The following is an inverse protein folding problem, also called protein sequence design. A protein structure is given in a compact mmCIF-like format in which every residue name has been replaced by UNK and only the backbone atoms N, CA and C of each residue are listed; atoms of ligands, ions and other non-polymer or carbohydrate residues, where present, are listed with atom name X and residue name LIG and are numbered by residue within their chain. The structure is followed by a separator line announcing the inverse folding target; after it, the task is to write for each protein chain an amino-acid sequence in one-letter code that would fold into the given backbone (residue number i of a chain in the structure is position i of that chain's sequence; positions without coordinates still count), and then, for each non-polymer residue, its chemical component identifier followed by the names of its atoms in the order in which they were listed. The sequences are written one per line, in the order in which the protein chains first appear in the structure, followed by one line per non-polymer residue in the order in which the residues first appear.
data_IF_296005521567
#
_entry.id   IF_296005521567
#
_cell.length_a   1.000
_cell.length_b   1.000
_cell.length_c   1.000
_cell.angle_alpha   90.00
_cell.angle_beta   90.00
_cell.angle_gamma   90.00
#
_symmetry.space_group_name_H-M   'P 1'
#
loop_
_entity.id
_entity.type
_entity.pdbx_description
1 polymer ?
#
# COMPACT_ATOMS: atom_id res chain seq x y z
N UNK A 1 3.01 -9.95 -0.58
CA UNK A 1 2.48 -9.94 0.37
C UNK A 1 1.30 -9.02 1.25
N UNK A 2 0.56 -9.44 1.68
CA UNK A 2 -0.48 -8.40 2.82
C UNK A 2 0.45 -8.00 3.48
N UNK A 3 0.58 -6.80 3.91
CA UNK A 3 0.78 -6.22 5.22
C UNK A 3 0.08 -6.05 6.42
N UNK A 4 0.84 -6.30 7.69
CA UNK A 4 0.20 -6.80 8.94
C UNK A 4 0.21 -5.38 9.81
N UNK A 5 -0.73 -4.89 10.63
CA UNK A 5 -0.72 -3.80 11.72
C UNK A 5 0.26 -4.82 12.53
N UNK A 6 1.22 -3.81 13.70
CA UNK A 6 2.15 -4.61 14.92
C UNK A 6 2.27 -3.43 15.73
N UNK A 7 3.19 -4.00 16.45
CA UNK A 7 3.80 -3.32 17.40
C UNK A 7 4.51 -1.90 17.61
N UNK A 8 5.29 -1.77 16.06
CA UNK A 8 5.40 -0.31 15.71
C UNK A 8 4.46 0.55 14.96
N UNK A 9 3.12 -0.12 14.29
CA UNK A 9 1.69 1.14 14.07
C UNK A 9 1.01 1.34 15.77
N UNK A 10 0.90 0.48 16.77
CA UNK A 10 0.70 0.58 17.70
C UNK A 10 1.56 2.19 18.58
N UNK A 11 2.74 1.65 18.31
CA UNK A 11 2.92 3.03 18.83
C UNK A 11 2.76 3.87 18.39
N UNK A 12 2.87 4.67 16.49
CA UNK A 12 3.07 5.23 16.23
C UNK A 12 1.32 5.66 16.08
N UNK A 13 0.62 4.62 15.50
CA UNK A 13 -0.95 5.13 15.63
C UNK A 13 -2.58 4.92 16.76
N UNK A 14 -1.82 3.54 17.57
CA UNK A 14 -2.70 3.97 18.75
C UNK A 14 -2.98 1.97 18.43
N UNK A 15 -3.27 1.64 19.67
CA UNK A 15 -3.35 0.37 20.01
C UNK A 15 -5.08 0.18 19.25
N UNK A 16 -6.02 0.61 19.94
CA UNK A 16 -7.49 0.42 19.24
C UNK A 16 -7.29 0.61 17.73
N UNK A 17 -6.46 1.10 16.92
CA UNK A 17 -6.43 1.38 15.41
C UNK A 17 -6.10 -0.01 15.09
N UNK A 18 -4.95 -0.51 15.61
CA UNK A 18 -4.62 -2.24 15.54
C UNK A 18 -5.43 -3.43 15.12
N UNK A 19 -5.93 -3.17 16.64
CA UNK A 19 -7.40 -4.39 17.40
C UNK A 19 -8.35 -3.95 16.20
N UNK A 20 -8.59 -2.71 15.39
CA UNK A 20 -10.05 -2.43 14.87
C UNK A 20 -9.27 -2.96 13.44
N UNK A 21 -7.86 -3.17 12.51
CA UNK A 21 -7.41 -3.59 11.54
C UNK A 21 -7.46 -5.11 11.64
N UNK A 22 -6.98 -5.53 12.39
CA UNK A 22 -7.18 -7.10 12.54
C UNK A 22 -8.25 -7.91 12.62
N UNK A 23 -9.90 -7.14 13.35
CA UNK A 23 -10.46 -7.47 13.35
C UNK A 23 -11.71 -7.61 12.27
N UNK A 24 -11.35 -6.36 11.55
CA UNK A 24 -11.90 -6.24 9.98
C UNK A 24 -10.81 -5.17 9.44
N UNK A 25 -10.21 -6.45 8.58
CA UNK A 25 -9.12 -6.01 7.37
C UNK A 25 -9.83 -5.32 6.05
N UNK A 26 -10.93 -5.41 6.00
CA UNK A 26 -11.85 -4.95 4.79
C UNK A 26 -12.78 -3.72 5.24
N UNK A 27 -13.22 -2.94 6.44
CA UNK A 27 -13.71 -1.88 6.76
C UNK A 27 -13.01 -0.65 5.54
N UNK A 28 -13.77 0.30 5.26
CA UNK A 28 -13.09 2.10 5.74
C UNK A 28 -12.00 1.73 6.19
N UNK A 29 -10.96 2.86 5.53
CA UNK A 29 -9.61 3.61 6.62
C UNK A 29 -10.46 4.48 7.34
N UNK A 30 -11.14 5.04 6.67
CA UNK A 30 -11.68 6.65 7.28
C UNK A 30 -12.09 6.13 8.84
N UNK A 31 -12.72 5.14 8.70
CA UNK A 31 -13.65 4.34 10.40
C UNK A 31 -12.58 3.46 11.11
N UNK A 32 -11.40 3.54 10.95
CA UNK A 32 -10.19 3.62 11.43
C UNK A 32 -9.67 4.69 13.01
N UNK A 33 -9.93 3.73 13.98
CA UNK A 33 -10.00 5.14 14.68
C UNK A 33 -8.35 5.45 15.55
N UNK A 34 -7.46 6.00 14.15
CA UNK A 34 -6.59 6.19 14.18
C UNK A 34 -6.08 7.42 15.40
N UNK A 35 -4.73 7.29 16.16
CA UNK A 35 -4.28 8.38 17.00
C UNK A 35 -3.96 9.67 16.33
N UNK A 36 -4.35 10.75 17.14
CA UNK A 36 -4.55 12.08 16.93
C UNK A 36 -2.66 12.75 16.70
N UNK A 37 -1.76 12.05 17.14
CA UNK A 37 -0.04 11.81 17.04
C UNK A 37 0.37 12.52 15.41
N UNK A 38 1.51 13.56 16.12
CA UNK A 38 2.28 13.80 14.64
C UNK A 38 2.88 12.57 14.25
N UNK A 39 3.32 11.29 15.10
CA UNK A 39 3.61 9.91 14.45
C UNK A 39 2.58 9.57 13.82
N UNK A 40 1.42 9.81 13.62
CA UNK A 40 0.23 9.10 13.04
C UNK A 40 0.35 9.84 11.43
N UNK A 41 0.65 11.11 11.62
CA UNK A 41 -0.21 11.58 10.44
C UNK A 41 1.02 11.92 9.57
N UNK A 42 2.40 11.98 9.78
CA UNK A 42 3.98 12.49 9.28
C UNK A 42 4.11 11.57 8.20
N UNK A 43 3.02 11.93 6.75
CA UNK A 43 3.50 11.59 5.92
C UNK A 43 3.66 12.70 4.90
N UNK A 44 4.09 14.17 5.07
CA UNK A 44 4.00 15.12 4.35
C UNK A 44 5.16 16.25 5.04
N UNK A 45 6.11 16.65 3.66
CA UNK A 45 7.16 17.29 3.92
C UNK A 45 8.35 17.50 5.05
N UNK A 46 9.34 17.11 4.08
CA UNK A 46 10.49 18.00 4.81
C UNK A 46 11.77 17.44 5.17
N UNK A 47 13.15 17.66 4.56
CA UNK A 47 14.44 17.35 4.98
C UNK A 47 14.50 17.12 6.43
N UNK A 48 15.24 16.13 6.65
CA UNK A 48 16.45 16.10 7.82
C UNK A 48 16.11 14.75 8.41
N UNK A 49 16.80 13.42 7.99
CA UNK A 49 17.55 12.31 9.10
C UNK A 49 16.38 11.73 9.76
N UNK A 50 15.33 10.63 9.36
CA UNK A 50 15.62 9.33 10.30
C UNK A 50 14.93 8.44 9.88
N UNK A 51 15.26 7.44 9.82
CA UNK A 51 14.94 6.05 9.90
C UNK A 51 14.05 5.57 9.98
N UNK A 52 12.91 6.03 10.35
CA UNK A 52 11.74 5.32 10.26
C UNK A 52 10.59 6.67 10.04
N UNK A 53 9.51 6.41 8.95
CA UNK A 53 8.25 6.80 8.25
C UNK A 53 7.00 6.28 9.34
N UNK A 54 6.90 7.08 9.64
CA UNK A 54 5.99 6.43 10.78
C UNK A 54 4.67 7.02 10.40
N UNK A 55 3.43 5.80 9.86
CA UNK A 55 2.29 6.24 10.27
C UNK A 55 1.41 6.44 9.84
N UNK A 56 1.40 6.68 8.39
CA UNK A 56 0.54 7.20 7.56
C UNK A 56 -0.34 6.48 7.61
N UNK A 57 -1.74 6.72 7.73
CA UNK A 57 -3.02 5.81 7.64
C UNK A 57 -3.83 5.62 5.98
N UNK A 58 -2.88 6.53 5.02
CA UNK A 58 -3.58 6.41 3.59
C UNK A 58 -2.53 5.48 2.76
N UNK A 59 -1.04 5.41 3.88
CA UNK A 59 0.17 4.77 2.71
C UNK A 59 -0.01 3.48 3.57
N UNK A 60 -0.62 2.42 2.78
CA UNK A 60 -0.42 1.23 3.19
C UNK A 60 -1.19 0.58 4.68
N UNK A 61 -2.54 1.45 4.33
CA UNK A 61 -3.00 1.57 5.49
C UNK A 61 -2.88 2.01 7.06
N UNK A 62 -1.64 2.23 6.97
CA UNK A 62 -0.64 2.71 8.45
C UNK A 62 0.25 1.51 8.88
N UNK A 63 0.20 0.73 8.42
CA UNK A 63 1.22 -0.50 8.39
C UNK A 63 2.64 0.06 8.52
N UNK A 64 3.52 -0.51 9.34
CA UNK A 64 4.93 -0.07 9.23
C UNK A 64 6.25 -0.90 8.79
N UNK A 65 7.00 -0.51 8.34
CA UNK A 65 8.02 -1.37 7.67
C UNK A 65 8.90 -2.36 9.14
N UNK A 66 8.70 -2.01 10.09
CA UNK A 66 9.80 -2.62 11.39
C UNK A 66 8.45 -3.81 11.62
N UNK A 67 6.73 -3.62 11.08
CA UNK A 67 6.17 -4.66 11.67
C UNK A 67 6.24 -5.90 10.07
N UNK A 68 6.83 -5.47 9.30
CA UNK A 68 6.57 -6.38 8.06
C UNK A 68 8.06 -6.57 6.93
N UNK A 69 9.13 -6.45 7.70
CA UNK A 69 10.56 -6.47 7.23
C UNK A 69 10.36 -8.22 6.60
N UNK A 70 9.61 -9.67 7.83
CA UNK A 70 10.04 -10.24 6.84
C UNK A 70 9.55 -10.73 5.63
N UNK A 71 8.06 -10.00 5.23
CA UNK A 71 7.55 -10.21 3.89
C UNK A 71 7.79 -9.66 2.71
N UNK A 72 9.22 -8.94 2.95
CA UNK A 72 9.94 -8.17 1.81
C UNK A 72 10.23 -9.04 0.95
N UNK A 73 10.21 -8.52 -0.63
CA UNK A 73 10.39 -9.59 -1.95
C UNK A 73 11.30 -8.59 -2.44
N UNK A 74 12.34 -8.79 -2.83
CA UNK A 74 13.23 -8.45 -3.46
C UNK A 74 12.88 -8.40 -5.40
N UNK A 75 13.10 -7.37 -6.01
CA UNK A 75 12.78 -7.25 -7.28
C UNK A 75 14.13 -6.47 -8.51
N UNK A 76 14.38 -6.81 -9.37
CA UNK A 76 14.79 -6.32 -10.67
C UNK A 76 14.11 -5.10 -11.19
N UNK A 77 14.50 -3.99 -11.92
CA UNK A 77 14.14 -3.46 -12.90
C UNK A 77 13.70 -4.51 -14.13
N UNK A 78 12.67 -3.63 -14.10
CA UNK A 78 11.86 -4.57 -15.64
C UNK A 78 12.00 -6.11 -15.27
N UNK A 79 11.50 -6.44 -14.04
CA UNK A 79 10.85 -8.23 -13.71
C UNK A 79 9.19 -7.70 -13.84
N UNK A 80 8.90 -9.01 -14.37
CA UNK A 80 7.63 -8.95 -14.56
C UNK A 80 7.35 -9.74 -13.13
N UNK A 81 6.13 -8.73 -12.89
CA UNK A 81 5.97 -8.85 -11.54
C UNK A 81 4.18 -9.61 -11.29
N UNK A 82 3.87 -10.76 -11.31
CA UNK A 82 2.36 -11.18 -10.76
C UNK A 82 1.61 -10.50 -9.66
N UNK A 83 0.54 -9.87 -9.70
CA UNK A 83 0.02 -9.65 -8.64
C UNK A 83 -1.34 -10.60 -8.65
N UNK A 84 -1.46 -10.59 -7.04
CA UNK A 84 -2.71 -11.62 -6.98
C UNK A 84 -3.78 -10.81 -5.79
N UNK A 85 -4.58 -10.03 -6.36
CA UNK A 85 -5.54 -9.48 -5.19
C UNK A 85 -6.57 -10.23 -4.80
N UNK A 86 -6.82 -10.31 -3.29
CA UNK A 86 -8.22 -10.40 -2.59
C UNK A 86 -9.33 -9.42 -2.25
N UNK A 87 -10.25 -9.53 -3.26
CA UNK A 87 -11.02 -8.40 -3.13
C UNK A 87 -12.59 -9.00 -2.50
N UNK A 88 -12.90 -9.35 -0.84
CA UNK A 88 -13.67 -9.63 -0.58
C UNK A 88 -15.17 -9.18 -0.57
N UNK A 89 -15.15 -7.84 -1.15
CA UNK A 89 -16.26 -7.17 -0.89
C UNK A 89 -16.00 -6.37 -2.28
N UNK A 90 -16.19 -6.57 -3.50
CA UNK A 90 -16.62 -6.28 -4.69
C UNK A 90 -17.01 -4.93 -4.92
N UNK A 91 -15.97 -3.50 -5.29
CA UNK A 91 -16.92 -2.58 -5.53
C UNK A 91 -16.31 -2.02 -6.82
N UNK A 92 -17.23 -2.00 -8.05
CA UNK A 92 -16.69 -1.67 -9.38
C UNK A 92 -16.22 -0.11 -9.64
N UNK A 93 -15.03 0.00 -9.46
CA UNK A 93 -14.43 1.16 -9.68
C UNK A 93 -12.95 1.48 -10.29
N UNK A 94 -12.77 3.04 -10.30
CA UNK A 94 -11.33 2.81 -10.84
C UNK A 94 -10.12 2.09 -9.94
N UNK A 95 -9.12 1.72 -10.49
CA UNK A 95 -8.17 0.83 -9.59
C UNK A 95 -6.37 1.51 -10.38
N UNK A 96 -5.65 1.91 -9.17
CA UNK A 96 -4.08 2.17 -9.80
C UNK A 96 -3.09 1.02 -9.02
N UNK A 97 -2.29 0.72 -9.76
CA UNK A 97 -1.04 0.14 -9.15
C UNK A 97 0.15 1.38 -9.32
N UNK A 98 0.47 1.39 -8.22
CA UNK A 98 1.59 2.57 -8.10
C UNK A 98 2.86 1.95 -7.76
N UNK A 99 4.04 2.73 -7.77
CA UNK A 99 5.29 2.60 -7.28
C UNK A 99 5.42 3.77 -6.04
N UNK A 100 5.86 3.59 -5.23
CA UNK A 100 6.04 5.06 -4.00
C UNK A 100 7.32 4.58 -3.52
N UNK A 101 8.21 5.72 -3.74
CA UNK A 101 9.05 5.59 -2.76
C UNK A 101 8.59 5.92 -1.33
N UNK A 102 8.59 5.11 -0.28
CA UNK A 102 8.31 5.29 0.60
C UNK A 102 8.93 6.51 1.73
N UNK A 103 10.22 6.61 1.71
CA UNK A 103 10.99 7.45 2.04
C UNK A 103 9.98 8.92 1.79
N UNK A 104 9.52 9.67 1.32
CA UNK A 104 9.16 10.82 0.60
C UNK A 104 7.61 10.55 0.29
N UNK A 105 7.30 9.10 0.40
CA UNK A 105 5.22 9.30 -0.14
C UNK A 105 4.86 9.76 -1.44
N UNK A 106 5.83 9.55 -2.52
CA UNK A 106 5.95 10.44 -3.59
C UNK A 106 5.60 9.24 -4.67
N UNK A 107 4.77 9.03 -5.69
CA UNK A 107 4.61 8.12 -7.04
C UNK A 107 6.12 8.31 -7.61
N UNK A 108 6.57 6.75 -7.96
CA UNK A 108 7.87 6.95 -8.59
C UNK A 108 7.02 6.24 -10.09
N UNK A 109 7.14 7.55 -11.20
CA UNK A 109 7.14 7.03 -12.51
C UNK A 109 5.45 7.42 -12.96
N UNK A 110 5.23 6.60 -13.67
CA UNK A 110 3.56 6.89 -14.14
C UNK A 110 2.97 5.17 -13.62
N UNK A 111 1.82 5.25 -12.83
CA UNK A 111 0.68 4.68 -12.25
C UNK A 111 0.08 3.68 -13.21
N UNK A 112 0.22 2.83 -13.45
CA UNK A 112 -1.04 2.00 -14.19
C UNK A 112 -2.43 1.94 -13.80
N UNK A 113 -3.34 2.31 -14.27
CA UNK A 113 -4.12 2.83 -14.20
C UNK A 113 -5.55 1.83 -14.87
N UNK A 114 -6.70 1.29 -14.05
CA UNK A 114 -8.03 1.09 -14.88
C UNK A 114 -8.92 2.09 -14.50
N UNK A 115 -9.84 1.98 -15.07
CA UNK A 115 -11.03 2.75 -15.48
C UNK A 115 -12.36 2.41 -14.55
N UNK A 116 -11.96 0.60 -15.13
CA UNK A 116 -13.48 -0.49 -14.00
C UNK A 116 -11.99 -1.50 -13.69
N UNK A 117 -12.13 -1.51 -12.67
CA UNK A 117 -12.11 -3.10 -11.87
C UNK A 117 -12.81 -3.53 -10.47
N UNK A 118 -12.78 -5.05 -10.38
CA UNK A 118 -13.43 -5.63 -9.44
C UNK A 118 -15.21 -5.76 -10.18
N UNK A 119 -15.47 -5.59 -11.18
CA UNK A 119 -17.24 -5.52 -11.64
C UNK A 119 -17.12 -7.40 -11.94
N UNK A 120 -18.35 -7.17 -10.75
CA UNK A 120 -18.98 -8.58 -10.80
C UNK A 120 -19.35 -9.22 -11.98
N UNK A 121 -19.99 -8.23 -13.07
CA UNK A 121 -20.85 -8.90 -13.98
C UNK A 121 -19.65 -9.80 -14.97
N UNK A 122 -18.15 -9.53 -15.10
CA UNK A 122 -17.19 -10.15 -15.58
C UNK A 122 -16.51 -11.50 -14.92
N UNK A 123 -16.24 -12.24 -15.95
CA UNK A 123 -15.62 -14.07 -15.50
C UNK A 123 -14.45 -13.31 -14.37
N UNK A 124 -14.78 -14.28 -13.69
CA UNK A 124 -13.29 -14.28 -12.09
C UNK A 124 -11.92 -14.28 -12.97
N UNK A 125 -11.57 -14.47 -13.90
CA UNK A 125 -10.21 -14.51 -14.29
C UNK A 125 -9.83 -13.66 -15.32
N UNK A 126 -9.19 -13.12 -14.83
CA UNK A 126 -8.48 -12.13 -15.95
C UNK A 126 -6.70 -11.89 -14.85
N UNK A 127 -5.96 -12.81 -15.48
CA UNK A 127 -4.75 -13.01 -15.00
C UNK A 127 -4.16 -11.67 -15.40
N UNK A 128 -3.87 -10.02 -14.81
CA UNK A 128 -3.51 -8.90 -16.07
C UNK A 128 -1.71 -9.32 -16.23
N UNK A 129 -1.67 -9.80 -18.12
CA UNK A 129 -0.30 -9.87 -18.17
C UNK A 129 0.45 -8.79 -18.13
N UNK A 130 0.95 -7.99 -16.77
CA UNK A 130 1.81 -6.72 -16.80
C UNK A 130 3.13 -6.88 -17.85
N UNK A 131 3.21 -6.22 -18.44
CA UNK A 131 4.27 -6.04 -19.90
C UNK A 131 4.57 -4.39 -19.54
N UNK A 132 5.35 -3.46 -18.74
CA UNK A 132 6.14 -2.06 -18.72
C UNK A 132 6.93 -2.29 -20.02
N UNK A 133 7.08 -1.06 -20.37
CA UNK A 133 7.37 -0.63 -21.55
C UNK A 133 8.97 -0.97 -21.07
N UNK A 134 9.63 -1.98 -20.69
CA UNK A 134 10.73 -2.53 -20.65
C UNK A 134 11.71 -2.20 -22.48
N UNK A 135 11.44 -1.42 -22.89
CA UNK A 135 12.45 -1.21 -24.15
C UNK A 135 13.87 -0.01 -24.39
N UNK A 136 13.72 1.06 -23.09
CA UNK A 136 14.20 1.84 -23.08
C UNK A 136 15.34 1.45 -22.07
N UNK A 137 16.59 1.23 -22.24
CA UNK A 137 17.71 1.25 -20.85
C UNK A 137 17.94 2.40 -19.97
N UNK A 138 17.63 2.55 -18.92
CA UNK A 138 17.75 3.51 -18.04
C UNK A 138 15.65 4.42 -17.99
N UNK A 139 14.91 3.81 -18.31
CA UNK A 139 13.95 4.31 -17.72
C UNK A 139 12.73 3.22 -17.23
N UNK A 140 13.40 3.15 -16.18
CA UNK A 140 12.48 2.51 -15.04
C UNK A 140 11.97 3.90 -13.93
#
# INVERSE_FOLDING_TARGET
PIQFPGPAMARACGQQAVNTILTDGTMPIESVPFSSSASCKIAASLEVLRLELQGNPFLCRGALFADNASPLQRFTPCQRILFKTSIPIPHEGPCNVSVVNTATNTIFGQPLMFNSYADERLAKSITPLFASRCREVGKC
#
